data_IF_603350675219
#
_entry.id   IF_603350675219
#
_cell.length_a   1.000
_cell.length_b   1.000
_cell.length_c   1.000
_cell.angle_alpha   90.00
_cell.angle_beta   90.00
_cell.angle_gamma   90.00
#
_symmetry.space_group_name_H-M   'P 1'
#
loop_
_entity.id
_entity.type
_entity.pdbx_description
1 polymer ?
#
# COMPACT_ATOMS: atom_id res chain seq x y z
N UNK A 1 -19.19 -14.47 15.97
CA UNK A 1 -17.94 -14.28 15.98
C UNK A 1 -18.34 -13.08 14.65
N UNK A 2 -18.15 -11.82 15.07
CA UNK A 2 -18.11 -11.08 13.94
C UNK A 2 -16.53 -10.69 13.08
N UNK A 3 -16.66 -11.64 11.80
CA UNK A 3 -15.63 -11.21 11.06
C UNK A 3 -15.54 -10.06 11.10
N UNK A 4 -14.35 -9.23 11.39
CA UNK A 4 -14.37 -7.87 11.38
C UNK A 4 -14.67 -7.33 10.25
N UNK A 5 -15.51 -6.04 10.13
CA UNK A 5 -15.79 -5.43 9.25
C UNK A 5 -14.80 -4.22 8.84
N UNK A 6 -14.45 -5.39 7.21
CA UNK A 6 -13.52 -3.78 6.54
C UNK A 6 -14.15 -2.62 7.07
N UNK A 7 -13.68 -1.62 6.89
CA UNK A 7 -13.59 -0.18 6.77
C UNK A 7 -14.46 0.06 5.52
N UNK A 8 -15.31 0.64 5.37
CA UNK A 8 -15.93 1.29 3.97
C UNK A 8 -15.62 3.10 3.97
N UNK A 9 -15.19 3.30 2.90
CA UNK A 9 -14.48 4.72 2.38
C UNK A 9 -15.36 5.12 1.31
N UNK A 10 -16.06 6.11 2.07
CA UNK A 10 -16.37 7.42 0.85
C UNK A 10 -14.69 7.69 0.06
N UNK A 11 -14.96 8.75 -1.10
CA UNK A 11 -13.78 8.95 -1.67
C UNK A 11 -13.51 10.21 -1.29
N UNK A 12 -14.17 10.97 -0.31
CA UNK A 12 -13.32 11.94 0.50
C UNK A 12 -12.60 11.34 1.67
N UNK A 13 -12.81 10.15 2.41
CA UNK A 13 -12.67 9.90 3.39
C UNK A 13 -11.09 9.10 3.02
N UNK A 14 -11.38 8.67 1.72
CA UNK A 14 -9.93 7.91 1.36
C UNK A 14 -9.11 8.62 0.74
N UNK A 15 -9.55 9.96 0.52
CA UNK A 15 -8.34 11.17 0.24
C UNK A 15 -7.84 12.18 1.17
N UNK A 16 -8.61 11.97 2.11
CA UNK A 16 -8.58 12.26 3.09
C UNK A 16 -7.35 11.52 4.19
N UNK A 17 -7.11 10.66 4.02
CA UNK A 17 -6.40 9.14 4.94
C UNK A 17 -5.16 9.56 3.61
N UNK A 18 -5.15 9.74 2.31
CA UNK A 18 -4.59 9.63 1.56
C UNK A 18 -2.57 10.15 1.98
N UNK A 19 -2.73 11.64 2.67
CA UNK A 19 -1.50 11.82 3.17
C UNK A 19 -0.91 11.20 3.91
N UNK A 20 -1.44 10.56 5.05
CA UNK A 20 -0.72 9.54 6.16
C UNK A 20 -0.22 8.84 4.96
N UNK A 21 -1.07 7.48 4.17
CA UNK A 21 -0.65 6.63 3.29
C UNK A 21 0.52 6.95 2.63
N UNK A 22 0.55 8.03 1.85
CA UNK A 22 1.79 8.65 1.16
C UNK A 22 2.86 8.81 2.42
N UNK A 23 2.90 9.29 3.26
CA UNK A 23 4.16 9.58 4.32
C UNK A 23 4.45 8.35 4.72
N UNK A 24 3.93 7.29 4.62
CA UNK A 24 4.38 5.95 5.52
C UNK A 24 4.98 5.21 4.22
N UNK A 25 4.29 5.56 2.92
CA UNK A 25 4.61 4.56 1.60
C UNK A 25 6.25 5.45 1.52
N UNK A 26 6.57 6.54 2.14
CA UNK A 26 7.94 7.47 1.72
C UNK A 26 8.71 6.91 2.42
N UNK A 27 8.96 6.94 3.91
CA UNK A 27 9.38 6.52 4.66
C UNK A 27 10.34 4.96 4.75
N UNK A 28 9.08 4.18 3.89
CA UNK A 28 9.50 2.55 3.98
C UNK A 28 10.22 2.34 2.77
N UNK A 29 10.22 3.25 1.49
CA UNK A 29 10.57 3.33 0.24
C UNK A 29 11.81 3.84 0.36
N UNK A 30 11.95 5.33 1.35
CA UNK A 30 13.55 5.90 2.05
C UNK A 30 14.52 4.81 2.73
N UNK A 31 13.68 3.89 3.70
CA UNK A 31 14.39 3.23 4.33
C UNK A 31 14.83 1.87 3.44
N UNK A 32 14.17 1.18 2.81
CA UNK A 32 14.40 0.28 1.60
C UNK A 32 15.57 0.66 0.51
N UNK A 33 15.52 2.34 0.62
CA UNK A 33 16.64 2.71 -0.24
C UNK A 33 17.79 3.06 0.37
N UNK A 34 17.85 3.22 1.81
CA UNK A 34 19.01 3.62 2.51
C UNK A 34 19.77 1.78 2.79
N UNK A 35 18.84 0.74 2.25
CA UNK A 35 19.96 -0.26 2.81
C UNK A 35 21.36 -0.60 1.38
N UNK A 36 22.64 -1.18 2.38
CA UNK A 36 23.03 -1.34 1.65
C UNK A 36 22.93 -2.56 0.29
N UNK A 37 23.65 -2.38 -0.47
CA UNK A 37 24.05 -3.34 -1.61
C UNK A 37 24.39 -4.22 -1.09
N UNK A 38 24.52 -5.36 -1.55
CA UNK A 38 25.10 -6.33 -0.99
C UNK A 38 25.73 -6.90 -2.12
N UNK A 39 27.60 -6.66 -1.86
CA UNK A 39 28.56 -6.93 -3.02
C UNK A 39 28.91 -8.13 -3.15
N UNK A 40 27.87 -9.00 -3.38
CA UNK A 40 28.06 -10.24 -4.26
C UNK A 40 28.38 -11.13 -2.89
N UNK A 41 28.31 -10.93 -1.41
CA UNK A 41 28.58 -11.95 -0.43
C UNK A 41 26.35 -12.20 -0.03
N UNK A 42 26.60 -13.47 -0.20
CA UNK A 42 25.39 -13.93 -0.08
C UNK A 42 24.95 -14.20 1.39
N UNK A 43 25.71 -13.76 2.17
CA UNK A 43 25.33 -13.45 3.83
C UNK A 43 24.64 -12.21 3.85
N UNK A 44 25.51 -11.04 3.45
CA UNK A 44 24.98 -9.67 3.24
C UNK A 44 23.64 -9.49 2.44
N UNK A 45 23.68 -10.56 1.34
CA UNK A 45 22.69 -10.45 0.13
C UNK A 45 21.37 -10.83 1.11
N UNK A 46 21.72 -11.92 1.94
CA UNK A 46 20.28 -12.74 2.96
C UNK A 46 20.12 -11.62 4.00
N UNK A 47 21.06 -10.76 4.42
CA UNK A 47 20.78 -9.56 5.47
C UNK A 47 20.01 -8.85 4.89
N UNK A 48 20.64 -7.92 4.16
CA UNK A 48 19.91 -7.06 3.23
C UNK A 48 18.41 -7.42 2.91
N UNK A 49 18.20 -8.55 2.19
CA UNK A 49 16.65 -8.91 1.60
C UNK A 49 16.17 -8.89 2.87
N UNK A 50 16.29 -9.54 4.28
CA UNK A 50 15.54 -9.67 5.37
C UNK A 50 15.21 -8.32 6.27
N UNK A 51 16.32 -7.37 6.02
CA UNK A 51 16.07 -6.04 6.69
C UNK A 51 14.57 -5.25 5.31
N UNK A 52 14.99 -5.52 4.37
CA UNK A 52 13.94 -5.09 2.93
C UNK A 52 12.76 -5.54 3.40
N UNK A 53 12.67 -6.73 3.65
CA UNK A 53 11.28 -7.25 4.18
C UNK A 53 10.82 -6.95 5.72
N UNK A 54 11.55 -6.43 6.53
CA UNK A 54 11.23 -6.12 7.81
C UNK A 54 10.48 -4.70 7.45
N UNK A 55 10.92 -3.94 6.63
CA UNK A 55 10.62 -2.62 6.90
C UNK A 55 9.16 -2.41 5.61
N UNK A 56 9.19 -3.68 4.95
CA UNK A 56 7.83 -3.71 3.65
C UNK A 56 7.02 -4.37 4.81
N UNK A 57 6.74 -5.34 5.76
CA UNK A 57 5.91 -5.80 6.87
C UNK A 57 5.47 -4.83 7.62
N UNK A 58 6.68 -3.83 8.12
CA UNK A 58 6.23 -2.44 9.09
C UNK A 58 5.13 -1.61 8.11
N UNK A 59 5.64 -1.47 6.99
CA UNK A 59 4.27 -0.46 6.16
C UNK A 59 3.28 -1.05 5.78
N UNK A 60 3.45 -2.64 5.72
CA UNK A 60 1.97 -3.19 5.37
C UNK A 60 0.96 -3.44 7.26
N UNK A 61 1.34 -3.42 8.07
CA UNK A 61 0.90 -3.31 9.33
C UNK A 61 0.69 -1.95 9.59
N UNK A 62 1.05 -0.57 8.82
CA UNK A 62 0.87 0.86 9.16
C UNK A 62 -0.39 0.72 8.07
N UNK A 63 -0.46 -0.01 7.08
CA UNK A 63 -1.53 0.32 5.76
C UNK A 63 -2.96 -0.59 6.48
N UNK A 64 -2.46 -1.74 7.02
CA UNK A 64 -4.07 -2.65 7.47
C UNK A 64 -4.22 -1.94 9.02
N UNK A 65 -3.89 -0.87 9.84
CA UNK A 65 -4.37 -0.50 10.96
C UNK A 65 -5.09 1.12 10.35
N UNK A 66 -4.78 1.54 9.21
CA UNK A 66 -5.35 2.22 8.79
C UNK A 66 -6.81 2.13 8.05
N UNK A 67 -6.33 0.50 7.83
CA UNK A 67 -7.93 -0.12 7.80
C UNK A 67 -8.02 -0.10 5.75
N UNK A 68 -7.00 0.23 5.13
CA UNK A 68 -6.71 0.03 3.61
C UNK A 68 -6.00 -1.41 3.27
N UNK A 69 -5.84 -1.89 2.37
CA UNK A 69 -6.24 -3.43 1.79
C UNK A 69 -4.61 -3.45 1.31
N UNK A 70 -3.68 -3.86 1.14
CA UNK A 70 -2.12 -3.75 0.60
C UNK A 70 -2.61 -4.77 -0.69
N UNK A 71 -2.42 -4.52 -1.88
CA UNK A 71 -2.54 -5.52 -3.04
C UNK A 71 -1.42 -6.06 -3.66
N UNK A 72 -0.01 -5.12 -3.22
CA UNK A 72 1.62 -4.92 -3.47
C UNK A 72 2.11 -4.21 -2.80
N UNK A 73 3.64 -4.30 -3.18
CA UNK A 73 4.54 -3.52 -2.72
C UNK A 73 4.02 -2.28 -2.86
N UNK A 74 3.64 -1.15 -2.09
CA UNK A 74 3.43 0.64 -2.38
C UNK A 74 2.04 0.60 -3.34
N UNK A 75 1.14 -0.55 -3.15
CA UNK A 75 0.29 -0.16 -3.83
C UNK A 75 -1.20 -1.35 -2.69
N UNK A 76 -2.07 -0.09 -2.54
CA UNK A 76 -3.40 -0.35 -1.90
C UNK A 76 -4.44 -0.01 -2.61
N UNK A 77 -5.46 -0.67 -1.69
CA UNK A 77 -7.00 -0.55 -2.32
C UNK A 77 -8.15 -0.03 -0.54
N UNK A 78 -8.70 1.11 -1.15
CA UNK A 78 -9.93 1.32 -0.10
C UNK A 78 -11.15 1.25 -0.65
N UNK A 79 -11.01 0.13 0.54
CA UNK A 79 -12.51 -0.50 -0.33
C UNK A 79 -14.13 0.73 -0.12
N UNK A 80 -14.81 1.11 -0.88
CA UNK A 80 -15.72 1.56 -1.17
C UNK A 80 -17.97 1.23 -1.28
N UNK A 81 -17.41 0.04 -0.49
CA UNK A 81 -18.49 -1.10 -0.43
C UNK A 81 -19.27 -1.08 -1.75
N UNK A 82 -18.43 -0.75 -2.98
CA UNK A 82 -18.68 -1.22 -4.15
C UNK A 82 -17.86 -1.59 -5.53
N UNK A 83 -16.22 -1.84 -4.41
CA UNK A 83 -15.61 -1.75 -5.40
C UNK A 83 -14.37 -1.03 -4.55
N UNK A 84 -13.12 -0.82 -5.48
CA UNK A 84 -11.96 -0.37 -4.56
C UNK A 84 -11.36 1.09 -5.32
N UNK A 85 -11.34 2.16 -4.36
CA UNK A 85 -10.68 2.92 -5.00
C UNK A 85 -9.52 2.59 -4.82
N UNK A 86 -8.36 2.98 -5.81
CA UNK A 86 -7.00 2.00 -5.87
C UNK A 86 -5.83 3.55 -5.88
N UNK A 87 -5.07 3.23 -5.32
CA UNK A 87 -3.56 4.20 -5.10
C UNK A 87 -2.27 3.53 -5.16
N UNK A 88 -1.41 3.53 -5.97
CA UNK A 88 -0.01 3.39 -6.25
C UNK A 88 1.28 4.26 -5.57
N UNK A 89 2.16 4.11 -5.43
CA UNK A 89 2.97 5.51 -5.23
C UNK A 89 3.56 5.58 -6.47
N UNK A 90 3.82 6.95 -7.01
CA UNK A 90 3.76 8.46 -6.09
C UNK A 90 2.83 8.84 -6.69
N UNK A 91 1.44 8.24 -6.90
CA UNK A 91 0.47 9.69 -7.27
C UNK A 91 -0.13 10.61 -6.28
N UNK A 92 -0.69 11.60 -6.16
CA UNK A 92 -0.70 12.27 -5.46
C UNK A 92 -2.15 12.73 -5.07
N UNK A 93 -3.14 11.96 -5.47
CA UNK A 93 -4.16 11.73 -5.69
C UNK A 93 -4.87 9.94 -5.96
N UNK A 94 -6.13 9.95 -4.97
CA UNK A 94 -6.78 8.71 -5.45
C UNK A 94 -7.97 9.33 -7.04
N UNK A 95 -7.43 8.48 -8.28
CA UNK A 95 -7.87 9.37 -9.42
C UNK A 95 -8.85 7.90 -9.95
N UNK A 96 -8.60 6.50 -9.07
CA UNK A 96 -9.24 5.41 -10.10
C UNK A 96 -9.73 4.75 -9.27
N UNK A 97 -11.01 3.58 -9.93
CA UNK A 97 -11.89 2.62 -9.26
C UNK A 97 -11.34 1.46 -10.45
N UNK A 98 -11.77 -0.45 -9.37
CA UNK A 98 -12.02 -0.61 -10.03
C UNK A 98 -13.23 -1.62 -9.42
N UNK A 99 -14.12 -2.55 -10.03
CA UNK A 99 -14.82 -3.85 -9.09
C UNK A 99 -13.97 -4.37 -8.65
N UNK A 100 -14.92 -5.02 -7.69
CA UNK A 100 -14.38 -6.12 -6.75
C UNK A 100 -13.45 -7.45 -7.87
N UNK A 101 -14.42 -8.01 -8.69
CA UNK A 101 -13.61 -8.67 -9.41
C UNK A 101 -12.45 -8.79 -10.14
N UNK A 102 -12.64 -7.68 -10.29
CA UNK A 102 -11.67 -6.79 -11.34
C UNK A 102 -9.90 -6.04 -10.43
N UNK A 103 -8.68 -6.92 -11.15
CA UNK A 103 -7.70 -6.03 -10.73
C UNK A 103 -7.50 -4.48 -11.02
N UNK A 104 -6.34 -4.07 -10.45
CA UNK A 104 -5.68 -2.99 -10.67
C UNK A 104 -5.76 -2.50 -12.10
N UNK A 105 -5.31 -3.32 -13.24
CA UNK A 105 -5.21 -3.26 -14.18
C UNK A 105 -6.42 -3.01 -15.20
N UNK A 106 -7.40 -3.15 -14.52
CA UNK A 106 -8.88 -2.28 -15.30
C UNK A 106 -9.56 -1.64 -14.79
N UNK A 107 -8.54 -0.68 -13.71
CA UNK A 107 -9.22 0.57 -12.89
C UNK A 107 -10.02 1.46 -14.14
N UNK A 108 -10.79 2.04 -13.93
CA UNK A 108 -10.98 3.26 -14.50
C UNK A 108 -10.58 4.37 -13.74
N UNK A 109 -10.81 5.45 -14.47
CA UNK A 109 -10.23 7.46 -13.78
C UNK A 109 -12.15 7.32 -13.32
N UNK A 110 -11.79 7.92 -12.16
CA UNK A 110 -12.91 8.41 -11.32
C UNK A 110 -13.50 9.94 -12.15
N UNK A 111 -14.64 10.30 -12.47
CA UNK A 111 -15.02 11.65 -13.15
C UNK A 111 -15.86 12.64 -12.28
#
# INVERSE_FOLDING_TARGET
MDVGRRRVFTLEEANGLLPSVREQTRRAIESVAALPSAHGDATEERATRAEAARVLAGWVTAMVELGVEVKGPWLVDFDSGAGYYCWTWPEESIQFFHGYDEGFTRRVRLQ
#
